data_IF_996404881077
#
_entry.id   IF_996404881077
#
_cell.length_a   1.000
_cell.length_b   1.000
_cell.length_c   1.000
_cell.angle_alpha   90.00
_cell.angle_beta   90.00
_cell.angle_gamma   90.00
#
_symmetry.space_group_name_H-M   'P 1'
#
loop_
_entity.id
_entity.type
_entity.pdbx_description
1 polymer ?
#
# COMPACT_ATOMS: atom_id res chain seq x y z
N UNK A 1 -57.81 -12.62 1.17
CA UNK A 1 -58.23 -12.55 -0.11
C UNK A 1 -58.83 -11.01 -0.46
N UNK A 2 -58.75 -10.27 -1.27
CA UNK A 2 -58.68 -8.98 -1.55
C UNK A 2 -59.02 -8.92 -2.95
N UNK A 3 -60.46 -8.19 -3.41
CA UNK A 3 -61.24 -8.61 -4.57
C UNK A 3 -61.41 -7.16 -4.89
N UNK A 4 -60.57 -7.22 -5.97
CA UNK A 4 -60.21 -6.24 -7.51
C UNK A 4 -61.20 -5.67 -7.23
N UNK A 5 -61.58 -4.07 -8.27
CA UNK A 5 -62.43 -3.73 -8.53
C UNK A 5 -61.62 -2.52 -10.03
N UNK A 6 -61.95 -3.13 -10.99
CA UNK A 6 -61.63 -2.93 -12.41
C UNK A 6 -62.62 -1.55 -12.54
N UNK A 7 -62.29 -0.61 -12.43
CA UNK A 7 -63.23 0.71 -13.03
C UNK A 7 -63.05 0.55 -14.56
N UNK A 8 -63.58 0.65 -15.74
CA UNK A 8 -63.65 0.53 -16.82
C UNK A 8 -63.82 2.33 -17.18
N UNK A 9 -63.00 3.33 -17.63
CA UNK A 9 -63.22 4.44 -18.01
C UNK A 9 -63.67 4.30 -19.70
N UNK A 10 -64.97 4.65 -19.86
CA UNK A 10 -65.35 5.02 -20.80
C UNK A 10 -64.83 6.34 -21.35
N UNK A 11 -64.64 6.32 -22.15
CA UNK A 11 -64.00 7.87 -23.05
C UNK A 11 -65.54 8.31 -24.06
N UNK A 12 -65.69 9.33 -23.04
CA UNK A 12 -66.94 10.62 -23.44
C UNK A 12 -66.34 11.44 -24.68
N UNK A 13 -66.38 11.35 -25.96
CA UNK A 13 -65.96 12.17 -26.85
C UNK A 13 -66.96 13.35 -26.42
N UNK A 14 -66.16 14.38 -26.50
CA UNK A 14 -67.16 15.83 -25.83
C UNK A 14 -66.59 16.76 -27.30
N UNK A 15 -67.48 16.40 -28.58
CA UNK A 15 -67.24 17.60 -29.18
C UNK A 15 -67.63 18.68 -28.13
N UNK A 16 -66.72 20.18 -28.89
CA UNK A 16 -66.76 21.51 -27.93
C UNK A 16 -67.67 22.01 -29.13
N UNK A 17 -69.08 22.16 -29.00
CA UNK A 17 -69.95 23.25 -29.60
C UNK A 17 -69.73 24.33 -28.98
N UNK A 18 -69.25 25.40 -29.64
CA UNK A 18 -69.43 26.96 -29.05
C UNK A 18 -70.75 27.29 -28.41
N UNK A 19 -71.00 26.98 -27.45
CA UNK A 19 -72.26 27.82 -26.61
C UNK A 19 -71.95 28.86 -25.51
N UNK A 20 -71.80 30.10 -25.67
CA UNK A 20 -72.15 31.07 -24.87
C UNK A 20 -73.56 30.87 -24.68
N UNK A 21 -73.82 30.06 -22.59
CA UNK A 21 -74.90 30.39 -22.32
C UNK A 21 -74.42 29.94 -20.91
N UNK A 22 -74.86 31.05 -19.97
CA UNK A 22 -74.72 30.86 -18.82
C UNK A 22 -76.19 29.70 -17.85
N UNK A 23 -75.61 28.54 -17.99
CA UNK A 23 -76.60 27.63 -17.15
C UNK A 23 -76.32 27.42 -15.89
N UNK A 24 -77.16 28.08 -14.66
CA UNK A 24 -76.73 27.70 -13.37
C UNK A 24 -77.32 26.50 -13.19
N UNK A 25 -76.19 25.39 -12.94
CA UNK A 25 -76.88 23.78 -12.51
C UNK A 25 -77.27 24.51 -10.90
N UNK A 26 -78.62 23.84 -10.69
CA UNK A 26 -78.70 23.94 -9.35
C UNK A 26 -78.31 22.19 -8.70
N UNK A 27 -77.54 22.33 -7.99
CA UNK A 27 -77.06 21.55 -7.26
C UNK A 27 -78.50 21.09 -6.04
N UNK A 28 -78.56 19.96 -5.72
CA UNK A 28 -79.78 19.86 -4.50
C UNK A 28 -79.71 20.42 -3.14
N UNK A 29 -79.03 20.50 -2.59
CA UNK A 29 -78.49 21.62 -1.69
C UNK A 29 -78.52 23.00 -2.13
N UNK A 30 -79.39 23.81 -1.48
CA UNK A 30 -79.73 25.34 -1.96
C UNK A 30 -78.52 26.37 -1.59
N UNK A 31 -77.41 26.10 -2.53
CA UNK A 31 -75.78 26.92 -2.37
C UNK A 31 -75.75 27.12 -4.01
N UNK A 32 -76.26 28.31 -4.22
CA UNK A 32 -75.58 28.90 -5.62
C UNK A 32 -74.63 29.27 -5.98
N UNK A 33 -73.90 28.17 -6.29
CA UNK A 33 -72.17 28.02 -6.55
C UNK A 33 -72.05 29.31 -8.29
N UNK A 34 -71.99 30.16 -7.62
CA UNK A 34 -71.81 31.21 -9.24
C UNK A 34 -69.80 30.69 -9.64
N UNK A 35 -69.81 29.07 -10.50
CA UNK A 35 -68.78 28.77 -11.53
C UNK A 35 -69.26 30.30 -11.98
N UNK A 36 -68.03 31.42 -11.61
CA UNK A 36 -67.31 31.96 -12.53
C UNK A 36 -66.99 31.78 -13.85
N UNK A 37 -67.60 31.79 -15.02
CA UNK A 37 -67.27 30.88 -16.09
C UNK A 37 -65.80 31.98 -16.85
N UNK A 38 -64.73 32.40 -16.14
CA UNK A 38 -63.79 32.48 -16.74
C UNK A 38 -63.25 31.48 -17.69
N UNK A 39 -63.07 32.22 -19.19
CA UNK A 39 -61.91 31.14 -20.05
C UNK A 39 -60.63 30.93 -20.10
N UNK A 40 -60.51 29.73 -19.23
CA UNK A 40 -59.31 30.01 -19.06
C UNK A 40 -58.12 30.57 -20.24
N UNK A 41 -56.66 30.27 -19.83
CA UNK A 41 -55.46 30.27 -21.13
C UNK A 41 -55.19 29.20 -21.53
N UNK A 42 -55.67 28.71 -22.98
CA UNK A 42 -54.83 27.69 -23.33
C UNK A 42 -53.89 27.34 -23.13
N UNK A 43 -53.65 26.16 -22.82
CA UNK A 43 -52.56 25.15 -21.85
C UNK A 43 -51.70 25.70 -22.75
N UNK A 44 -50.08 25.75 -22.61
CA UNK A 44 -48.62 26.11 -23.38
C UNK A 44 -48.25 24.84 -23.57
N UNK A 45 -48.83 23.80 -24.05
CA UNK A 45 -47.98 22.24 -24.60
C UNK A 45 -47.27 22.64 -25.33
N UNK A 46 -46.05 22.09 -25.50
CA UNK A 46 -45.10 21.80 -26.59
C UNK A 46 -45.42 20.29 -27.59
N UNK A 47 -46.96 20.16 -27.98
CA UNK A 47 -46.80 19.46 -29.17
C UNK A 47 -46.89 19.50 -30.36
N UNK A 48 -45.83 20.41 -30.75
CA UNK A 48 -45.30 20.65 -31.81
C UNK A 48 -44.26 20.08 -32.55
N UNK A 49 -43.74 20.60 -33.37
CA UNK A 49 -42.32 20.14 -35.01
C UNK A 49 -41.36 20.24 -33.98
N UNK A 50 -40.30 19.34 -33.88
CA UNK A 50 -39.27 19.48 -33.19
C UNK A 50 -38.65 20.81 -33.55
N UNK A 51 -38.07 21.56 -32.71
CA UNK A 51 -37.31 22.82 -33.11
C UNK A 51 -35.95 22.22 -33.12
N UNK A 52 -35.67 23.12 -34.36
CA UNK A 52 -34.44 23.32 -35.34
C UNK A 52 -33.56 24.42 -35.06
N UNK A 53 -32.63 24.54 -34.59
CA UNK A 53 -31.82 25.52 -34.34
C UNK A 53 -31.40 26.35 -36.07
N UNK A 54 -31.13 27.24 -35.98
CA UNK A 54 -30.42 28.19 -37.09
C UNK A 54 -29.32 28.21 -36.47
N UNK A 55 -28.15 27.74 -37.57
CA UNK A 55 -26.67 27.02 -37.33
C UNK A 55 -26.35 28.38 -37.61
N UNK A 56 -25.99 29.06 -38.67
CA UNK A 56 -25.69 30.31 -39.00
C UNK A 56 -25.98 31.55 -38.07
N UNK A 57 -26.55 31.63 -37.13
CA UNK A 57 -27.20 32.87 -36.22
C UNK A 57 -26.13 32.80 -34.93
N UNK A 58 -25.62 34.03 -34.66
CA UNK A 58 -24.85 34.14 -33.29
C UNK A 58 -25.84 34.03 -32.04
N UNK A 59 -27.40 34.01 -32.27
CA UNK A 59 -27.84 33.88 -30.86
C UNK A 59 -27.87 32.47 -30.30
N UNK A 60 -27.62 31.51 -31.47
CA UNK A 60 -27.75 29.84 -31.37
C UNK A 60 -26.15 29.43 -30.39
N UNK A 61 -26.39 29.24 -29.26
CA UNK A 61 -25.12 28.92 -28.58
C UNK A 61 -24.42 27.11 -29.08
N UNK A 62 -23.40 27.14 -29.29
CA UNK A 62 -22.28 26.87 -29.93
C UNK A 62 -22.96 25.27 -29.84
N UNK A 63 -22.75 24.38 -28.68
CA UNK A 63 -23.72 23.01 -28.35
C UNK A 63 -24.35 22.75 -29.29
N UNK A 64 -25.51 24.17 -29.73
CA UNK A 64 -26.81 23.13 -30.57
C UNK A 64 -26.63 23.40 -31.77
N UNK A 65 -25.20 23.60 -32.52
CA UNK A 65 -24.18 24.10 -33.82
C UNK A 65 -23.47 22.83 -34.03
N UNK A 66 -23.32 21.22 -32.94
CA UNK A 66 -23.05 19.92 -32.94
C UNK A 66 -23.03 19.31 -33.79
N UNK A 67 -22.86 18.27 -33.98
CA UNK A 67 -23.52 16.88 -34.24
C UNK A 67 -23.89 16.16 -33.70
N UNK A 68 -23.17 16.80 -31.95
CA UNK A 68 -23.77 15.95 -30.89
C UNK A 68 -25.15 16.26 -30.78
N UNK A 69 -25.35 17.64 -30.45
CA UNK A 69 -26.84 17.98 -30.89
C UNK A 69 -27.96 17.54 -31.77
N UNK A 70 -26.91 17.59 -32.69
CA UNK A 70 -28.05 16.83 -34.20
C UNK A 70 -28.54 15.15 -33.79
N UNK A 71 -27.12 14.27 -33.44
CA UNK A 71 -27.39 13.08 -32.45
C UNK A 71 -28.32 13.38 -31.82
N UNK A 72 -28.47 13.56 -30.25
CA UNK A 72 -29.55 13.71 -29.91
C UNK A 72 -31.24 13.98 -30.16
N UNK A 73 -31.12 14.60 -31.42
CA UNK A 73 -32.78 15.59 -31.94
C UNK A 73 -32.89 14.46 -32.34
N UNK A 74 -32.37 13.42 -33.47
CA UNK A 74 -32.52 12.40 -33.80
C UNK A 74 -33.32 11.01 -32.94
N UNK A 75 -32.49 11.11 -31.81
CA UNK A 75 -33.00 9.91 -31.02
C UNK A 75 -33.91 10.21 -30.28
N UNK A 76 -34.45 11.63 -30.58
CA UNK A 76 -36.04 11.78 -29.97
C UNK A 76 -37.06 11.68 -30.71
N UNK A 77 -37.05 12.41 -31.63
CA UNK A 77 -37.97 12.75 -32.72
C UNK A 77 -38.21 11.53 -34.15
N UNK A 78 -36.37 10.83 -34.15
CA UNK A 78 -36.65 10.20 -35.33
C UNK A 78 -36.33 10.81 -36.53
N UNK A 79 -36.77 10.05 -37.37
CA UNK A 79 -36.56 10.89 -39.08
C UNK A 79 -37.74 11.84 -38.58
N UNK A 80 -38.18 12.62 -38.35
CA UNK A 80 -39.61 13.74 -38.45
C UNK A 80 -38.24 14.54 -37.96
N UNK A 81 -36.92 14.47 -37.22
CA UNK A 81 -36.20 15.84 -37.28
C UNK A 81 -35.55 15.87 -38.41
N UNK A 82 -35.62 15.26 -39.32
CA UNK A 82 -35.03 15.54 -40.81
C UNK A 82 -32.83 15.31 -40.47
N UNK A 83 -32.49 14.78 -39.59
CA UNK A 83 -31.23 14.57 -39.30
C UNK A 83 -30.98 13.30 -40.23
N UNK A 84 -29.81 13.36 -41.47
CA UNK A 84 -29.60 11.88 -41.88
C UNK A 84 -28.62 10.88 -41.20
N UNK A 85 -29.06 9.80 -41.29
CA UNK A 85 -28.38 8.68 -40.37
C UNK A 85 -27.52 8.45 -40.41
N UNK A 86 -26.96 8.94 -41.63
CA UNK A 86 -25.57 8.59 -42.23
C UNK A 86 -24.62 9.18 -41.35
N UNK A 87 -24.59 10.87 -40.86
CA UNK A 87 -24.15 11.23 -40.18
C UNK A 87 -23.87 10.91 -38.61
N UNK A 88 -24.67 10.14 -38.23
CA UNK A 88 -24.40 9.92 -36.90
C UNK A 88 -23.44 8.89 -36.65
N UNK A 89 -22.96 8.05 -37.82
CA UNK A 89 -21.71 7.56 -37.64
C UNK A 89 -20.51 8.15 -37.86
N UNK A 90 -18.98 8.20 -37.12
CA UNK A 90 -18.07 8.97 -36.84
C UNK A 90 -17.82 8.79 -38.23
N UNK A 91 -16.87 9.87 -38.68
CA UNK A 91 -16.28 10.00 -39.99
C UNK A 91 -15.28 9.17 -40.34
N UNK A 92 -14.18 9.18 -41.68
CA UNK A 92 -13.54 7.72 -41.03
C UNK A 92 -12.28 8.80 -40.53
N UNK A 93 -11.92 9.58 -40.58
CA UNK A 93 -10.71 10.69 -39.92
C UNK A 93 -11.06 10.37 -38.11
N UNK A 94 -12.37 10.59 -38.00
CA UNK A 94 -12.22 10.01 -36.18
C UNK A 94 -12.51 8.58 -35.88
N UNK A 95 -12.93 8.19 -36.78
CA UNK A 95 -12.66 6.19 -36.83
C UNK A 95 -11.49 6.14 -36.76
N UNK A 96 -10.07 6.33 -37.12
CA UNK A 96 -8.84 5.89 -37.29
C UNK A 96 -8.32 6.72 -35.87
N UNK A 97 -8.60 7.40 -35.52
CA UNK A 97 -8.23 8.58 -33.88
C UNK A 97 -8.68 7.46 -33.36
N UNK A 98 -10.39 6.86 -33.35
CA UNK A 98 -10.54 6.15 -32.31
C UNK A 98 -10.09 4.42 -32.13
N UNK A 99 -9.62 4.14 -32.92
CA UNK A 99 -8.65 2.94 -33.35
C UNK A 99 -7.56 3.06 -32.99
N UNK A 100 -6.57 4.16 -32.90
CA UNK A 100 -5.38 4.50 -32.60
C UNK A 100 -5.28 4.58 -31.50
N UNK A 101 -6.44 5.14 -30.55
CA UNK A 101 -6.73 5.26 -29.01
C UNK A 101 -6.97 3.88 -28.58
N UNK A 102 -7.60 3.31 -29.21
CA UNK A 102 -8.15 1.86 -28.41
C UNK A 102 -6.73 0.97 -28.61
N UNK A 103 -6.05 0.91 -29.29
CA UNK A 103 -5.11 -0.03 -30.04
C UNK A 103 -4.05 0.73 -28.44
N UNK A 104 -3.35 1.59 -28.29
CA UNK A 104 -2.91 2.42 -27.46
C UNK A 104 -2.79 2.34 -26.10
N UNK A 105 -4.39 2.06 -25.72
CA UNK A 105 -5.13 2.26 -24.22
C UNK A 105 -5.18 0.76 -23.77
N UNK A 106 -5.66 0.07 -24.72
CA UNK A 106 -6.51 -1.20 -24.77
C UNK A 106 -5.59 -2.26 -25.66
N UNK A 107 -4.82 -2.91 -25.33
CA UNK A 107 -4.01 -3.98 -25.20
C UNK A 107 -5.21 -5.35 -25.55
N UNK A 108 -4.52 -6.12 -26.77
CA UNK A 108 -5.71 -7.30 -26.90
C UNK A 108 -4.98 -7.85 -25.53
N UNK A 109 -6.01 -9.45 -25.86
CA UNK A 109 -6.23 -9.78 -24.85
C UNK A 109 -5.05 -10.93 -24.58
N UNK A 110 -4.39 -11.41 -25.32
CA UNK A 110 -3.24 -12.19 -25.76
C UNK A 110 -2.02 -11.69 -24.54
N UNK A 111 -2.13 -10.29 -25.15
CA UNK A 111 -0.77 -9.94 -24.60
C UNK A 111 -1.08 -9.55 -23.04
N UNK A 112 -1.86 -9.24 -22.66
CA UNK A 112 -2.38 -9.27 -21.51
C UNK A 112 -2.28 -10.88 -20.74
N UNK A 113 -2.81 -11.44 -21.07
CA UNK A 113 -2.32 -12.94 -20.85
C UNK A 113 -0.46 -13.04 -20.49
N UNK A 114 -0.03 -12.84 -21.71
CA UNK A 114 1.46 -12.94 -21.75
C UNK A 114 2.26 -12.20 -20.69
N UNK A 115 1.13 -11.01 -20.61
CA UNK A 115 2.22 -10.10 -19.09
C UNK A 115 2.04 -10.61 -17.56
N UNK A 116 0.61 -11.25 -17.95
CA UNK A 116 0.45 -11.80 -16.46
C UNK A 116 1.11 -12.87 -16.23
N UNK A 117 1.33 -14.08 -16.76
CA UNK A 117 2.56 -14.90 -17.05
C UNK A 117 3.60 -14.83 -16.93
N UNK A 118 4.23 -13.73 -17.52
CA UNK A 118 5.65 -12.81 -17.31
C UNK A 118 5.83 -12.63 -15.80
N UNK A 119 4.48 -11.89 -14.92
CA UNK A 119 4.98 -11.18 -13.75
C UNK A 119 5.02 -12.22 -12.95
N UNK A 120 3.84 -13.42 -13.27
CA UNK A 120 4.31 -14.68 -11.86
C UNK A 120 5.30 -15.49 -12.27
N UNK A 121 6.09 -15.37 -12.88
CA UNK A 121 7.16 -16.12 -13.70
C UNK A 121 8.09 -15.74 -12.66
N UNK A 122 8.00 -14.06 -12.69
CA UNK A 122 9.33 -13.50 -11.89
C UNK A 122 8.81 -13.23 -10.43
N UNK A 123 7.38 -13.39 -9.84
CA UNK A 123 7.14 -13.40 -8.83
C UNK A 123 7.51 -14.60 -7.91
N UNK A 124 7.43 -15.80 -8.91
CA UNK A 124 7.34 -17.07 -8.67
C UNK A 124 9.86 -16.74 -8.20
N UNK A 125 9.80 -16.89 -9.16
CA UNK A 125 11.54 -16.78 -9.11
C UNK A 125 12.15 -16.19 -8.11
N UNK A 126 11.58 -14.74 -7.49
CA UNK A 126 12.06 -13.79 -6.40
C UNK A 126 11.17 -14.55 -5.36
N UNK A 127 10.49 -15.20 -5.13
CA UNK A 127 9.76 -16.17 -4.11
C UNK A 127 10.89 -17.43 -3.58
N UNK A 128 11.16 -18.28 -4.55
CA UNK A 128 12.19 -18.97 -4.62
C UNK A 128 13.42 -19.13 -3.94
N UNK A 129 13.86 -17.87 -5.22
CA UNK A 129 15.26 -16.95 -4.31
C UNK A 129 15.29 -16.53 -3.05
N UNK A 130 14.22 -16.54 -2.56
CA UNK A 130 13.93 -15.51 -1.31
C UNK A 130 14.41 -17.12 -0.23
N UNK A 131 13.24 -17.72 -0.50
CA UNK A 131 13.57 -18.87 0.31
C UNK A 131 14.44 -19.96 0.11
N UNK A 132 15.30 -20.12 -0.66
CA UNK A 132 16.91 -20.30 -0.91
C UNK A 132 17.52 -19.69 0.00
N UNK A 133 17.57 -18.13 -0.34
CA UNK A 133 18.65 -17.41 0.78
C UNK A 133 18.19 -17.85 2.62
N UNK A 134 16.75 -18.20 2.48
CA UNK A 134 16.36 -18.32 3.66
C UNK A 134 16.95 -19.59 4.48
N UNK A 135 16.33 -20.30 3.93
CA UNK A 135 16.82 -21.66 3.97
C UNK A 135 18.76 -21.98 4.29
N UNK A 136 19.43 -21.39 3.53
CA UNK A 136 21.20 -20.72 3.59
C UNK A 136 21.41 -20.64 4.92
N UNK A 137 20.85 -19.47 5.64
CA UNK A 137 20.64 -18.92 7.06
C UNK A 137 20.77 -19.43 7.85
N UNK A 138 19.31 -20.10 7.50
CA UNK A 138 19.14 -21.21 8.68
C UNK A 138 19.66 -21.99 9.08
N UNK A 139 20.22 -22.92 7.90
CA UNK A 139 21.37 -23.62 8.28
C UNK A 139 22.73 -23.42 8.80
N UNK A 140 22.96 -22.13 8.40
CA UNK A 140 23.83 -21.51 9.33
C UNK A 140 23.63 -21.18 10.69
N UNK A 141 22.41 -21.01 10.88
CA UNK A 141 21.96 -20.47 12.39
C UNK A 141 22.05 -21.08 13.67
N UNK A 142 21.92 -22.65 13.50
CA UNK A 142 22.75 -23.33 14.65
C UNK A 142 24.45 -23.12 14.73
N UNK A 143 25.10 -23.15 14.18
CA UNK A 143 26.58 -22.84 14.18
C UNK A 143 26.63 -21.49 15.03
N UNK A 144 26.41 -20.65 14.71
CA UNK A 144 26.50 -18.95 15.07
C UNK A 144 25.93 -18.79 16.57
N UNK A 145 25.01 -19.63 16.47
CA UNK A 145 24.12 -19.61 18.29
C UNK A 145 25.31 -20.22 18.60
N UNK A 146 26.11 -21.85 18.62
CA UNK A 146 26.71 -22.43 19.57
C UNK A 146 28.36 -21.05 20.00
N UNK A 147 28.54 -20.51 18.85
CA UNK A 147 29.79 -19.89 19.00
C UNK A 147 29.50 -18.86 19.56
N UNK A 148 28.29 -17.92 19.07
CA UNK A 148 28.15 -16.51 20.68
C UNK A 148 27.71 -17.15 21.66
N UNK A 149 27.05 -17.90 22.20
CA UNK A 149 27.09 -19.03 23.40
C UNK A 149 28.82 -18.88 24.10
N UNK A 150 29.39 -19.83 23.24
CA UNK A 150 30.74 -20.12 23.77
C UNK A 150 31.52 -18.56 23.54
N UNK A 151 31.24 -17.94 23.00
CA UNK A 151 32.25 -16.54 23.30
C UNK A 151 31.18 -15.41 24.89
N UNK A 152 30.30 -15.60 24.82
CA UNK A 152 29.71 -15.29 26.12
C UNK A 152 30.16 -15.99 27.41
N UNK A 153 30.17 -17.04 27.54
CA UNK A 153 30.70 -17.68 28.38
C UNK A 153 31.94 -17.23 28.52
N UNK A 154 32.75 -17.74 28.01
CA UNK A 154 34.13 -17.17 27.88
C UNK A 154 34.10 -15.38 28.40
N UNK A 155 33.46 -14.53 27.68
CA UNK A 155 33.32 -13.34 28.39
C UNK A 155 33.40 -13.12 30.11
N UNK A 156 32.01 -13.98 30.39
CA UNK A 156 32.25 -14.29 31.72
C UNK A 156 32.84 -14.92 32.56
N UNK A 157 33.64 -15.86 32.19
CA UNK A 157 34.84 -16.57 32.36
C UNK A 157 36.09 -15.34 32.81
N UNK A 158 35.90 -14.49 31.61
CA UNK A 158 37.51 -13.93 31.69
C UNK A 158 36.74 -12.69 32.54
N UNK A 159 35.57 -12.04 33.01
CA UNK A 159 34.75 -11.33 34.01
C UNK A 159 35.07 -11.98 35.50
N UNK A 160 35.03 -13.24 35.75
CA UNK A 160 35.23 -13.99 37.27
C UNK A 160 36.89 -14.10 37.12
N UNK A 161 37.48 -13.90 36.45
CA UNK A 161 39.06 -14.37 36.30
C UNK A 161 39.55 -13.00 36.88
N UNK A 162 39.34 -12.11 36.33
CA UNK A 162 39.00 -10.76 36.60
C UNK A 162 39.34 -10.58 37.92
N UNK A 163 37.61 -10.57 37.62
CA UNK A 163 37.56 -10.36 39.85
C UNK A 163 38.02 -11.33 40.68
N UNK A 164 38.43 -12.32 40.18
CA UNK A 164 39.02 -13.24 41.41
C UNK A 164 40.29 -12.78 41.58
N UNK A 165 41.13 -12.43 40.64
CA UNK A 165 42.13 -11.61 40.35
C UNK A 165 42.35 -10.23 41.50
N UNK A 166 41.58 -9.27 40.93
CA UNK A 166 41.35 -8.35 41.54
C UNK A 166 40.87 -8.74 43.03
N UNK A 167 40.24 -9.64 44.08
CA UNK A 167 39.87 -9.81 45.04
C UNK A 167 41.32 -10.84 45.75
N UNK A 168 42.11 -11.32 45.09
CA UNK A 168 43.55 -11.83 45.41
C UNK A 168 44.39 -10.60 45.93
N UNK A 169 44.83 -9.75 45.04
CA UNK A 169 45.61 -8.45 45.19
C UNK A 169 45.08 -7.50 46.43
N UNK A 170 43.59 -7.24 46.36
CA UNK A 170 42.83 -6.58 47.68
C UNK A 170 43.13 -7.52 48.66
N UNK A 171 43.21 -8.63 48.78
CA UNK A 171 43.37 -9.67 49.87
C UNK A 171 45.07 -9.53 50.61
N UNK A 172 45.83 -9.44 49.47
CA UNK A 172 47.46 -9.46 50.07
C UNK A 172 47.73 -7.95 50.36
N UNK A 173 47.20 -7.25 49.94
CA UNK A 173 47.15 -6.05 50.53
C UNK A 173 46.97 -5.70 51.88
N UNK A 174 45.48 -6.36 52.02
CA UNK A 174 45.28 -6.01 53.65
C UNK A 174 45.93 -6.72 54.79
N UNK A 175 46.09 -7.82 54.25
CA UNK A 175 47.20 -8.81 55.27
C UNK A 175 48.41 -7.82 55.32
N UNK A 176 48.90 -7.39 54.63
CA UNK A 176 50.24 -6.59 54.18
C UNK A 176 50.08 -4.98 55.53
N UNK A 177 48.74 -4.84 55.04
CA UNK A 177 48.35 -3.31 55.80
C UNK A 177 47.35 -2.79 56.55
N UNK A 178 46.71 -3.81 56.76
CA UNK A 178 45.97 -4.53 57.40
C UNK A 178 44.27 -3.75 57.07
N UNK A 179 43.00 -3.81 57.96
CA UNK A 179 41.89 -3.75 56.95
C UNK A 179 41.29 -2.33 57.25
N UNK A 180 41.94 -1.32 57.95
CA UNK A 180 41.72 0.29 58.35
C UNK A 180 41.67 1.08 57.34
N UNK A 181 42.66 0.87 55.84
CA UNK A 181 43.02 1.46 54.91
C UNK A 181 41.62 1.49 53.72
N UNK A 182 40.89 2.97 53.21
CA UNK A 182 40.38 2.68 52.15
C UNK A 182 40.57 2.35 50.68
N UNK A 183 40.03 1.62 50.03
CA UNK A 183 40.75 1.16 48.58
C UNK A 183 40.31 2.25 47.76
N UNK A 184 40.21 3.67 48.51
CA UNK A 184 39.90 4.62 47.16
C UNK A 184 41.12 5.45 47.07
N UNK A 185 41.95 5.28 48.49
CA UNK A 185 42.79 6.09 48.79
C UNK A 185 44.31 6.20 47.55
N UNK A 186 45.09 7.58 47.57
CA UNK A 186 45.90 7.68 46.97
C UNK A 186 47.07 6.28 47.24
N UNK A 187 47.59 6.49 48.54
CA UNK A 187 48.38 5.75 49.41
C UNK A 187 48.09 4.32 48.71
N UNK A 188 47.03 3.73 48.61
CA UNK A 188 46.42 2.08 48.44
C UNK A 188 46.80 2.10 47.15
N UNK A 189 46.83 2.76 46.24
CA UNK A 189 47.00 2.57 44.84
C UNK A 189 48.51 2.48 44.66
N UNK A 190 49.32 3.03 45.32
CA UNK A 190 50.92 3.29 45.12
C UNK A 190 51.09 2.31 45.46
N UNK A 191 50.63 1.26 46.58
CA UNK A 191 51.34 0.24 47.35
C UNK A 191 50.26 -0.97 46.37
N UNK A 192 49.54 -0.76 46.29
CA UNK A 192 48.77 -2.13 45.07
C UNK A 192 50.22 -2.12 43.90
N UNK A 193 50.30 -1.07 43.21
CA UNK A 193 51.31 -0.77 42.04
C UNK A 193 52.67 -1.79 42.46
N UNK A 194 53.08 -1.72 43.61
CA UNK A 194 54.56 -2.06 44.21
C UNK A 194 54.14 -3.80 44.30
N UNK A 195 53.30 -4.21 44.91
CA UNK A 195 52.70 -5.75 45.19
C UNK A 195 52.79 -6.12 43.80
N UNK A 196 52.06 -5.80 42.50
CA UNK A 196 51.78 -6.29 41.42
C UNK A 196 53.33 -5.86 40.43
N UNK A 197 54.10 -4.76 40.75
CA UNK A 197 55.37 -4.53 40.78
C UNK A 197 56.17 -6.07 40.99
N UNK A 198 56.34 -6.97 42.48
CA UNK A 198 56.71 -7.69 43.07
C UNK A 198 56.39 -9.19 42.64
N UNK A 199 55.05 -8.97 41.91
CA UNK A 199 54.75 -10.64 41.43
C UNK A 199 55.13 -10.44 40.06
N UNK A 200 54.76 -9.26 38.97
CA UNK A 200 55.05 -9.24 37.85
C UNK A 200 56.90 -9.85 37.59
N UNK A 201 57.58 -9.30 39.18
CA UNK A 201 59.16 -9.82 38.86
C UNK A 201 59.23 -11.05 39.21
N UNK A 202 58.57 -11.80 39.91
CA UNK A 202 58.53 -12.97 40.58
C UNK A 202 57.98 -14.31 39.50
N UNK A 203 57.11 -13.86 38.39
CA UNK A 203 56.20 -14.10 37.44
C UNK A 203 57.64 -14.08 36.32
N UNK A 204 58.39 -13.27 35.83
CA UNK A 204 59.04 -13.02 34.67
C UNK A 204 60.23 -14.52 35.03
N UNK A 205 60.73 -14.41 36.35
CA UNK A 205 61.73 -14.98 37.01
C UNK A 205 61.04 -16.59 36.96
N UNK A 206 60.32 -16.92 37.12
CA UNK A 206 59.06 -18.48 36.65
C UNK A 206 59.07 -18.69 35.56
N UNK A 207 58.75 -17.46 34.80
CA UNK A 207 58.58 -17.81 33.06
C UNK A 207 60.21 -18.04 32.39
N UNK A 208 61.16 -17.27 32.82
CA UNK A 208 62.57 -17.18 32.19
C UNK A 208 62.99 -19.09 33.22
N UNK A 209 62.91 -19.19 34.27
CA UNK A 209 63.59 -20.41 34.48
C UNK A 209 62.60 -21.40 34.05
N UNK A 210 61.38 -21.64 33.70
CA UNK A 210 60.99 -22.85 32.37
C UNK A 210 61.17 -22.89 31.48
N UNK A 211 61.79 -21.19 30.55
CA UNK A 211 61.98 -21.70 29.02
C UNK A 211 63.37 -22.20 29.30
N UNK A 212 64.53 -21.46 30.45
CA UNK A 212 65.74 -22.67 30.56
C UNK A 212 65.60 -23.82 30.63
N UNK A 213 64.72 -24.46 31.34
CA UNK A 213 63.95 -26.13 31.48
C UNK A 213 63.89 -26.76 29.69
N UNK A 214 62.73 -25.63 29.60
CA UNK A 214 62.57 -26.26 28.04
C UNK A 214 63.28 -26.11 27.32
N UNK A 215 64.66 -25.64 27.50
CA UNK A 215 65.49 -25.39 26.45
C UNK A 215 66.84 -26.13 26.69
N UNK A 216 66.82 -26.14 27.92
CA UNK A 216 67.83 -27.45 28.38
C UNK A 216 67.51 -29.05 28.22
N UNK A 217 65.71 -29.14 27.86
CA UNK A 217 65.70 -30.51 27.58
C UNK A 217 65.64 -31.09 25.86
N UNK A 218 65.55 -29.55 25.25
CA UNK A 218 66.67 -29.92 24.22
C UNK A 218 67.81 -29.61 23.43
N UNK A 219 68.34 -30.37 24.41
CA UNK A 219 70.08 -30.93 24.17
C UNK A 219 69.98 -32.08 23.10
N UNK A 220 70.00 -32.90 22.26
CA UNK A 220 69.84 -33.99 21.71
C UNK A 220 71.28 -34.35 22.14
N UNK A 221 71.62 -35.38 22.63
CA UNK A 221 72.20 -36.08 23.04
C UNK A 221 73.10 -36.70 21.22
N UNK A 222 74.81 -36.56 21.42
CA UNK A 222 75.38 -37.04 20.02
C UNK A 222 75.36 -38.58 19.49
N UNK A 223 74.60 -38.91 18.88
CA UNK A 223 74.61 -40.49 18.27
C UNK A 223 76.00 -40.43 17.37
N UNK A 224 76.53 -41.48 17.64
CA UNK A 224 77.89 -41.92 17.41
C UNK A 224 78.03 -42.04 15.74
N UNK A 225 79.67 -41.33 15.21
CA UNK A 225 80.08 -42.42 14.26
C UNK A 225 80.04 -44.18 13.96
N UNK A 226 79.30 -44.30 12.51
CA UNK A 226 80.15 -45.56 11.98
C UNK A 226 79.65 -45.31 10.22
N UNK A 227 80.68 -45.89 9.83
CA UNK A 227 81.14 -45.69 8.56
C UNK A 227 80.05 -46.45 7.03
#
# INVERSE_FOLDING_TARGET
MAASLLSRRGVALLAFSSLKSFIPVVSGNNVVQLIAGYNPRPLRLNLKEPYIPDRNSEKTPEWQKTEKYERKLFARYGFASGVDPGKLWPTAAQLEELIQEEKQWHPPLEEMLKNIAAKEKERAEKRLAREKLIAANMAKMPKMIADWRKEKQEAKRKVKEEKAKKERLLAEARERFGYALDSRSSKFQEMLAEIEKEEKKKRKLLKRRKREEEQGLTTPAPAAESS
#
